data_IF_383256593294
#
_entry.id   IF_383256593294
#
_cell.length_a   1.000
_cell.length_b   1.000
_cell.length_c   1.000
_cell.angle_alpha   90.00
_cell.angle_beta   90.00
_cell.angle_gamma   90.00
#
_symmetry.space_group_name_H-M   'P 1'
#
loop_
_entity.id
_entity.type
_entity.pdbx_description
1 polymer ?
#
# COMPACT_ATOMS: atom_id res chain seq x y z
N UNK A 1 -1.24 -5.58 12.50
CA UNK A 1 -1.70 -4.66 10.63
C UNK A 1 0.00 -4.60 10.15
N UNK A 2 0.07 -4.24 8.99
CA UNK A 2 1.63 -3.76 8.27
C UNK A 2 1.19 -2.37 8.03
N UNK A 3 2.27 -1.46 8.24
CA UNK A 3 2.63 -0.16 8.13
C UNK A 3 3.26 0.17 7.33
N UNK A 4 3.22 0.81 5.45
CA UNK A 4 3.71 1.22 4.87
C UNK A 4 3.77 2.71 4.89
N UNK A 5 4.88 3.08 4.67
CA UNK A 5 4.92 4.88 3.92
C UNK A 5 6.36 4.86 3.10
N UNK A 6 5.49 5.72 2.21
CA UNK A 6 6.47 6.14 1.06
C UNK A 6 6.45 7.71 0.96
N UNK A 7 7.72 8.08 1.03
CA UNK A 7 7.93 9.15 0.61
C UNK A 7 8.23 9.83 -0.94
N UNK A 8 7.81 10.85 -1.69
CA UNK A 8 7.24 11.02 -2.65
C UNK A 8 8.05 12.41 -3.00
N UNK A 9 8.02 12.96 -4.18
CA UNK A 9 8.09 14.78 -4.49
C UNK A 9 6.78 15.30 -4.98
N UNK A 10 6.61 16.68 -4.21
CA UNK A 10 5.51 17.60 -4.50
C UNK A 10 5.07 17.45 -5.55
N UNK A 11 5.87 16.83 -6.46
CA UNK A 11 5.10 16.96 -7.85
C UNK A 11 4.19 15.57 -8.10
N UNK A 12 4.59 14.33 -7.62
CA UNK A 12 3.50 13.50 -7.55
C UNK A 12 1.83 13.48 -7.58
N UNK A 13 0.93 12.98 -8.16
CA UNK A 13 -0.28 12.91 -8.54
C UNK A 13 -0.55 12.09 -7.40
N UNK A 14 -1.99 12.34 -6.78
CA UNK A 14 -2.33 11.36 -6.06
C UNK A 14 -2.82 9.89 -6.82
N UNK A 15 -2.89 10.15 -7.74
CA UNK A 15 -3.11 8.81 -8.67
C UNK A 15 -1.83 7.61 -9.35
N UNK A 16 -0.61 8.55 -9.55
CA UNK A 16 0.69 8.28 -8.74
C UNK A 16 0.97 7.38 -7.67
N UNK A 17 0.46 8.08 -6.44
CA UNK A 17 0.65 7.51 -5.47
C UNK A 17 0.08 6.58 -4.83
N UNK A 18 -1.34 6.42 -5.76
CA UNK A 18 -2.17 5.59 -5.33
C UNK A 18 -1.42 3.57 -6.52
N UNK A 19 -0.96 4.15 -7.05
CA UNK A 19 -0.37 2.78 -7.67
C UNK A 19 1.06 2.87 -7.10
N UNK A 20 1.41 3.66 -6.55
CA UNK A 20 3.08 3.75 -6.13
C UNK A 20 2.25 2.86 -4.64
N UNK A 21 1.61 3.17 -4.15
CA UNK A 21 1.29 1.61 -2.59
C UNK A 21 0.85 0.54 -3.62
N UNK A 22 -0.14 0.51 -4.48
CA UNK A 22 -0.67 -0.34 -4.55
C UNK A 22 0.93 -1.58 -4.89
N UNK A 23 1.95 -1.18 -6.21
CA UNK A 23 2.74 -1.66 -6.38
C UNK A 23 3.70 -1.94 -4.88
N UNK A 24 3.52 -1.19 -4.14
CA UNK A 24 4.68 -1.68 -2.40
C UNK A 24 4.04 -3.15 -1.60
N UNK A 25 2.58 -3.14 -1.84
CA UNK A 25 1.80 -4.05 -1.23
C UNK A 25 2.02 -5.37 -1.62
N UNK A 26 2.02 -4.99 -2.95
CA UNK A 26 2.05 -6.41 -3.93
C UNK A 26 3.71 -7.11 -3.79
N UNK A 27 4.64 -5.76 -3.87
CA UNK A 27 5.82 -6.20 -4.42
C UNK A 27 5.86 -7.46 -2.57
N UNK A 28 5.68 -6.30 -1.68
CA UNK A 28 5.78 -7.14 -0.23
C UNK A 28 5.48 -8.50 0.01
N UNK A 29 4.03 -8.28 -0.66
CA UNK A 29 3.21 -10.03 -0.24
C UNK A 29 3.71 -10.85 -1.24
N UNK A 30 4.67 -10.29 -2.50
CA UNK A 30 5.19 -11.90 -3.20
C UNK A 30 6.47 -11.89 -2.55
N UNK A 31 7.64 -11.48 -2.21
CA UNK A 31 8.61 -11.23 -1.46
C UNK A 31 8.73 -12.21 -0.09
N UNK A 32 6.99 -12.06 0.69
CA UNK A 32 7.52 -12.90 1.56
C UNK A 32 6.44 -14.03 0.82
N UNK A 33 5.83 -14.73 0.15
CA UNK A 33 5.60 -15.46 -0.71
C UNK A 33 6.68 -16.16 -1.39
N UNK A 34 8.03 -15.54 -1.51
CA UNK A 34 9.22 -16.15 -2.06
C UNK A 34 9.83 -17.49 -1.03
N UNK A 35 10.03 -16.47 0.09
CA UNK A 35 10.25 -17.10 1.32
C UNK A 35 9.08 -18.23 2.20
N UNK A 36 7.69 -17.81 1.83
CA UNK A 36 6.90 -19.20 2.33
C UNK A 36 5.99 -19.24 1.71
N UNK A 37 6.15 -20.47 1.16
CA UNK A 37 5.11 -21.31 -0.19
C UNK A 37 3.49 -20.98 0.35
N UNK A 38 3.71 -20.81 1.27
CA UNK A 38 1.89 -20.68 2.20
C UNK A 38 1.18 -19.60 1.80
N UNK A 39 1.70 -18.72 1.38
CA UNK A 39 0.70 -17.48 0.48
C UNK A 39 1.30 -17.29 -0.75
N UNK A 40 0.06 -17.19 -1.38
CA UNK A 40 -0.68 -17.08 -2.48
C UNK A 40 0.24 -15.44 -3.36
N UNK A 41 0.79 -15.66 -4.48
CA UNK A 41 1.12 -14.12 -5.11
C UNK A 41 -0.10 -13.41 -5.36
N UNK A 42 0.74 -12.33 -5.69
CA UNK A 42 -0.37 -11.17 -5.73
C UNK A 42 -0.77 -10.96 -7.49
N UNK A 43 -2.13 -10.40 -7.78
CA UNK A 43 -2.55 -10.71 -9.00
C UNK A 43 -3.33 -9.06 -9.24
N UNK A 44 -3.65 -8.69 -10.38
CA UNK A 44 -4.11 -7.43 -10.61
C UNK A 44 -5.80 -7.74 -9.96
N UNK A 45 -6.66 -8.47 -9.03
CA UNK A 45 -7.73 -8.49 -8.70
C UNK A 45 -7.01 -8.92 -7.10
N UNK A 46 -5.88 -9.03 -6.61
CA UNK A 46 -5.39 -9.75 -5.80
C UNK A 46 -4.15 -8.69 -4.62
N UNK A 47 -4.20 -8.40 -3.28
CA UNK A 47 -2.57 -8.07 -2.93
C UNK A 47 -2.19 -9.29 -2.85
N UNK A 48 -2.49 -10.52 -2.51
CA UNK A 48 -2.13 -11.59 -2.15
C UNK A 48 -2.32 -12.49 -0.70
N UNK A 49 -1.91 -13.86 -0.82
CA UNK A 49 -2.06 -14.26 0.35
C UNK A 49 -1.95 -14.12 1.46
N UNK A 50 -0.93 -13.46 1.68
CA UNK A 50 -0.33 -12.57 2.69
C UNK A 50 -1.69 -11.50 3.25
N UNK A 51 -1.76 -10.49 2.87
CA UNK A 51 -2.52 -9.52 2.81
C UNK A 51 -4.08 -10.17 2.80
N UNK A 52 -4.35 -11.36 3.13
CA UNK A 52 -5.79 -11.79 3.76
C UNK A 52 -5.65 -12.37 4.62
N UNK A 53 -4.49 -12.61 5.17
CA UNK A 53 -4.37 -12.64 6.97
C UNK A 53 -4.05 -11.14 7.79
N UNK A 54 -3.46 -10.28 6.98
CA UNK A 54 -2.91 -9.22 7.53
C UNK A 54 -3.37 -7.88 6.81
N UNK A 55 -4.07 -7.03 7.49
CA UNK A 55 -4.39 -6.26 7.34
C UNK A 55 -3.18 -4.86 6.66
N UNK A 56 -3.23 -3.82 5.97
CA UNK A 56 -2.43 -2.97 5.84
C UNK A 56 -2.91 -1.77 6.01
N UNK A 57 -2.32 -0.44 6.34
CA UNK A 57 -2.05 1.08 6.57
C UNK A 57 -0.94 1.55 5.82
N UNK A 58 -1.80 1.87 4.59
CA UNK A 58 -0.50 2.76 3.39
C UNK A 58 -0.33 4.19 3.25
N UNK A 59 0.11 4.77 3.44
CA UNK A 59 0.37 6.42 3.51
C UNK A 59 1.64 6.89 2.52
N UNK A 60 1.32 7.50 1.74
CA UNK A 60 1.82 8.11 0.87
C UNK A 60 1.86 9.56 0.99
N UNK A 61 3.00 10.32 1.22
CA UNK A 61 3.16 11.53 2.26
C UNK A 61 4.55 12.32 1.48
N UNK A 62 4.57 13.51 0.65
CA UNK A 62 5.55 14.07 0.30
C UNK A 62 6.76 14.33 1.13
N UNK A 63 7.72 14.37 0.80
CA UNK A 63 8.88 14.19 1.33
C UNK A 63 8.94 15.65 1.90
N UNK A 64 9.06 16.70 1.70
CA UNK A 64 9.03 17.91 2.39
C UNK A 64 8.12 17.67 3.58
N UNK A 65 6.79 17.06 4.12
CA UNK A 65 6.15 17.31 5.03
C UNK A 65 5.35 16.42 5.65
N UNK A 66 6.55 14.90 6.01
CA UNK A 66 5.85 13.89 6.30
C UNK A 66 5.09 14.10 7.51
N UNK A 67 5.02 14.75 8.23
CA UNK A 67 4.54 14.59 9.61
C UNK A 67 3.35 15.47 8.89
N UNK A 68 3.43 16.17 8.07
CA UNK A 68 1.70 17.21 8.07
C UNK A 68 0.44 16.23 7.17
N UNK A 69 0.06 15.40 7.87
CA UNK A 69 -1.68 14.42 7.34
C UNK A 69 -2.32 14.98 6.29
N UNK A 70 -2.04 16.80 6.58
CA UNK A 70 -3.20 17.30 5.68
C UNK A 70 -2.72 17.51 4.01
N UNK A 71 -1.51 16.88 4.00
CA UNK A 71 -0.41 16.66 2.45
C UNK A 71 -0.62 15.47 1.94
N UNK A 72 -0.85 14.32 3.17
CA UNK A 72 -0.90 12.88 2.67
C UNK A 72 -1.56 12.88 1.30
N UNK A 73 -0.76 12.03 0.26
CA UNK A 73 -1.64 11.68 -1.04
C UNK A 73 -2.54 10.31 -1.17
N UNK A 74 -2.11 9.24 -0.01
CA UNK A 74 -2.59 8.65 0.24
C UNK A 74 -2.69 7.93 1.83
N UNK A 75 -3.45 7.69 2.91
CA UNK A 75 -3.80 7.45 3.94
C UNK A 75 -4.86 6.00 4.07
N UNK A 76 -4.79 5.15 3.78
CA UNK A 76 -5.94 4.45 3.73
C UNK A 76 -5.25 3.06 4.24
N UNK A 77 -6.23 2.63 4.94
CA UNK A 77 -6.57 1.06 5.65
C UNK A 77 -7.18 0.23 5.29
N UNK A 78 -6.57 -1.07 4.61
CA UNK A 78 -7.59 -2.05 4.44
C UNK A 78 -7.23 -3.08 5.06
N UNK A 79 -8.39 -3.68 5.34
CA UNK A 79 -8.70 -4.91 6.40
C UNK A 79 -7.97 -6.10 6.12
N UNK A 80 -7.74 -6.92 6.66
CA UNK A 80 -7.36 -8.34 6.44
C UNK A 80 -8.36 -9.07 5.32
N UNK A 81 -8.24 -9.32 3.96
CA UNK A 81 -8.69 -9.90 3.45
C UNK A 81 -9.63 -9.26 2.39
N UNK A 82 -9.57 -7.94 2.67
CA UNK A 82 -10.55 -7.22 1.70
C UNK A 82 -9.21 -6.38 0.73
N UNK A 83 -10.02 -7.26 -0.36
CA UNK A 83 -9.35 -6.79 -1.97
C UNK A 83 -9.71 -5.33 -2.80
N UNK A 84 -10.36 -4.46 -2.13
CA UNK A 84 -11.03 -2.87 -2.39
C UNK A 84 -9.31 -2.16 -2.77
N UNK A 85 -9.47 -1.63 -4.27
CA UNK A 85 -8.10 -0.62 -4.37
C UNK A 85 -7.81 -0.10 -3.55
N UNK A 86 -6.98 0.72 -2.80
CA UNK A 86 -6.54 1.80 -2.28
C UNK A 86 -6.81 2.96 -2.90
N UNK A 87 -7.35 3.75 -1.73
CA UNK A 87 -7.52 5.26 -2.16
C UNK A 87 -6.94 6.24 -2.43
N UNK A 88 -6.94 7.50 -2.94
CA UNK A 88 -6.00 8.66 -2.52
C UNK A 88 -7.02 9.17 -1.61
N UNK A 89 -6.02 10.01 -0.45
CA UNK A 89 -6.67 10.94 0.65
C UNK A 89 -7.10 12.10 -0.29
N UNK A 90 -8.40 12.52 0.62
CA UNK A 90 -9.12 13.42 -0.04
C UNK A 90 -8.72 15.08 0.27
#
# INVERSE_FOLDING_TARGET
>A
MVNLEVLVSEETTKEEAVSYATALVKAINDEVQIQSAYYEASSEESYGGFFKEYGFHAVVAPIQSPEDESTYLVNDTVAAGEERAIQAAE
#
